data_IF_830623891081
#
_entry.id   IF_830623891081
#
_cell.length_a   1.000
_cell.length_b   1.000
_cell.length_c   1.000
_cell.angle_alpha   90.00
_cell.angle_beta   90.00
_cell.angle_gamma   90.00
#
_symmetry.space_group_name_H-M   'P 1'
#
loop_
_entity.id
_entity.type
_entity.pdbx_description
1 polymer ?
#
# COMPACT_ATOMS: atom_id res chain seq x y z
N UNK A 1 27.39 -0.01 16.83
CA UNK A 1 26.11 0.22 16.57
C UNK A 1 25.42 -1.23 16.05
N UNK A 2 24.67 -1.56 16.66
CA UNK A 2 23.86 -2.57 16.18
C UNK A 2 22.23 -2.37 15.96
N UNK A 3 22.11 -2.51 14.19
CA UNK A 3 21.18 -2.35 13.35
C UNK A 3 20.18 -3.36 13.39
N UNK A 4 18.93 -3.36 14.07
CA UNK A 4 18.20 -4.82 13.93
C UNK A 4 17.09 -4.45 12.83
N UNK A 5 17.47 -5.11 12.16
CA UNK A 5 16.65 -5.27 10.68
C UNK A 5 15.20 -6.10 11.07
N UNK A 6 14.28 -4.65 10.85
CA UNK A 6 12.43 -5.66 11.34
C UNK A 6 11.99 -6.07 9.87
N UNK A 7 12.10 -7.36 9.42
CA UNK A 7 11.61 -7.91 8.01
C UNK A 7 9.93 -8.10 8.46
N UNK A 8 8.75 -7.61 8.05
CA UNK A 8 7.75 -7.13 7.56
C UNK A 8 7.47 -8.36 6.11
N UNK A 9 7.18 -9.73 6.56
CA UNK A 9 6.93 -10.32 5.53
C UNK A 9 5.64 -10.43 5.19
N UNK A 10 4.84 -10.68 3.83
CA UNK A 10 3.84 -10.99 3.59
C UNK A 10 3.74 -12.34 3.64
N UNK A 11 2.55 -12.96 4.29
CA UNK A 11 2.23 -14.34 4.41
C UNK A 11 1.58 -14.74 3.36
N UNK A 12 2.00 -16.11 2.85
CA UNK A 12 1.00 -16.95 1.60
C UNK A 12 0.98 -18.04 2.64
N UNK A 13 -0.61 -18.22 2.57
CA UNK A 13 -1.28 -20.08 2.57
C UNK A 13 -1.05 -20.20 1.69
N UNK A 14 -0.98 -21.58 1.69
CA UNK A 14 -1.30 -22.98 0.79
C UNK A 14 -2.43 -23.86 1.00
N UNK A 15 -3.12 -23.36 0.10
CA UNK A 15 -3.56 -24.80 0.26
C UNK A 15 -4.07 -25.48 -1.30
N UNK A 16 -4.31 -26.88 -1.68
CA UNK A 16 -3.96 -27.78 -2.85
C UNK A 16 -5.44 -28.17 -2.65
N UNK A 17 -5.66 -28.36 -4.28
CA UNK A 17 -6.92 -29.57 -4.51
C UNK A 17 -8.59 -29.15 -4.93
N UNK A 18 -8.55 -28.79 -6.45
CA UNK A 18 -9.73 -28.72 -7.10
C UNK A 18 -9.78 -28.40 -8.60
N UNK A 19 -10.49 -29.39 -9.22
CA UNK A 19 -10.55 -29.55 -10.73
C UNK A 19 -11.07 -28.87 -11.80
N UNK A 20 -10.58 -28.05 -13.07
CA UNK A 20 -11.05 -27.85 -14.01
C UNK A 20 -12.17 -27.64 -14.84
N UNK A 21 -12.71 -26.61 -15.08
CA UNK A 21 -13.66 -26.68 -16.39
C UNK A 21 -13.04 -25.30 -17.39
N UNK A 22 -12.78 -25.64 -18.67
CA UNK A 22 -12.80 -24.82 -19.74
C UNK A 22 -14.15 -23.84 -20.33
N UNK A 23 -14.19 -23.20 -20.86
CA UNK A 23 -13.55 -22.26 -22.06
C UNK A 23 -14.13 -20.80 -22.50
N UNK A 24 -13.41 -19.94 -23.05
CA UNK A 24 -13.38 -19.09 -24.03
C UNK A 24 -13.91 -17.77 -23.06
N UNK A 25 -13.78 -16.35 -23.56
CA UNK A 25 -13.78 -15.10 -23.96
C UNK A 25 -12.44 -14.27 -24.75
N UNK A 26 -12.55 -13.96 -25.83
CA UNK A 26 -11.91 -12.69 -26.47
C UNK A 26 -10.59 -11.86 -26.29
N UNK A 27 -10.01 -11.89 -27.10
CA UNK A 27 -8.73 -10.84 -27.29
C UNK A 27 -8.90 -9.39 -27.21
N UNK A 28 -8.57 -8.94 -25.96
CA UNK A 28 -8.00 -8.20 -25.08
C UNK A 28 -6.80 -7.22 -25.29
N UNK A 29 -6.32 -6.17 -25.23
CA UNK A 29 -5.06 -5.19 -25.42
C UNK A 29 -3.92 -6.30 -24.55
N UNK A 30 -3.42 -6.62 -25.51
CA UNK A 30 -2.10 -7.60 -24.51
C UNK A 30 -1.25 -6.50 -24.02
N UNK A 31 -1.78 -6.57 -22.40
CA UNK A 31 -0.16 -6.11 -21.37
C UNK A 31 0.68 -6.55 -21.68
N UNK A 32 2.43 -6.78 -21.67
CA UNK A 32 3.33 -7.77 -21.88
C UNK A 32 3.08 -8.77 -20.23
N UNK A 33 2.73 -9.52 -20.39
CA UNK A 33 2.64 -10.52 -19.20
C UNK A 33 4.07 -10.83 -18.76
N UNK A 34 4.30 -10.02 -17.50
CA UNK A 34 5.96 -10.69 -16.64
C UNK A 34 5.43 -11.85 -16.69
N UNK A 35 6.54 -12.70 -17.17
CA UNK A 35 6.43 -13.78 -17.19
C UNK A 35 6.43 -14.64 -15.52
N UNK A 36 4.92 -15.00 -15.29
CA UNK A 36 5.15 -16.22 -14.01
C UNK A 36 6.25 -17.40 -14.19
N UNK A 37 7.14 -17.42 -14.11
CA UNK A 37 8.12 -18.27 -14.08
C UNK A 37 7.96 -18.59 -11.83
N UNK A 38 7.38 -19.63 -11.72
CA UNK A 38 7.20 -20.49 -10.75
C UNK A 38 8.31 -21.18 -10.82
N UNK A 39 9.56 -20.56 -10.09
CA UNK A 39 10.80 -21.70 -9.68
C UNK A 39 10.38 -21.10 -8.34
N UNK A 40 10.35 -22.15 -7.08
CA UNK A 40 10.55 -21.98 -5.91
C UNK A 40 12.10 -21.92 -5.39
N UNK A 41 12.64 -21.35 -4.85
CA UNK A 41 14.11 -21.28 -4.53
C UNK A 41 14.96 -19.99 -5.23
N UNK A 42 14.76 -18.71 -4.54
CA UNK A 42 15.51 -17.78 -3.66
C UNK A 42 14.88 -16.82 -3.08
N UNK A 43 15.46 -16.88 -1.41
CA UNK A 43 15.02 -15.50 -1.26
C UNK A 43 14.38 -14.71 -1.29
N UNK A 44 12.95 -14.18 -0.85
CA UNK A 44 12.19 -12.81 -1.79
C UNK A 44 13.51 -11.63 -1.12
N UNK A 45 13.97 -11.03 -2.49
CA UNK A 45 14.89 -9.95 -1.99
C UNK A 45 13.73 -8.77 -1.85
N UNK A 46 13.67 -8.41 0.16
CA UNK A 46 13.24 -7.06 0.36
C UNK A 46 13.15 -6.02 -0.73
N UNK A 47 12.30 -5.24 -1.04
CA UNK A 47 12.45 -3.93 -2.16
C UNK A 47 13.32 -3.22 -1.61
N UNK A 48 14.19 -2.82 -2.38
CA UNK A 48 15.34 -2.32 -2.14
C UNK A 48 15.34 -0.88 -2.70
N UNK A 49 16.01 0.19 -2.67
CA UNK A 49 16.05 1.06 -3.77
C UNK A 49 17.44 1.71 -4.09
N UNK A 50 18.11 1.23 -5.15
CA UNK A 50 19.21 1.09 -5.94
C UNK A 50 19.95 2.75 -5.89
N UNK A 51 18.64 3.84 -6.13
CA UNK A 51 18.47 5.63 -5.81
C UNK A 51 16.92 5.82 -5.56
N UNK A 52 16.84 7.47 -5.30
CA UNK A 52 15.78 8.01 -4.90
C UNK A 52 15.65 9.15 -5.80
N UNK A 53 14.65 9.15 -6.01
CA UNK A 53 13.87 10.73 -6.67
C UNK A 53 13.58 11.66 -5.79
N UNK A 54 12.99 11.34 -4.64
CA UNK A 54 12.91 12.51 -3.50
C UNK A 54 12.24 11.25 -2.56
N UNK A 55 12.66 12.31 -1.19
CA UNK A 55 12.34 11.68 0.16
C UNK A 55 11.63 13.05 1.04
N UNK A 56 10.90 12.10 2.00
CA UNK A 56 10.53 13.42 2.91
C UNK A 56 11.00 13.32 4.48
N UNK A 57 10.80 14.00 5.47
CA UNK A 57 10.68 13.74 6.73
C UNK A 57 9.74 14.13 7.98
N UNK A 58 9.06 13.47 8.19
CA UNK A 58 8.13 14.07 9.56
C UNK A 58 8.63 13.51 10.73
N UNK A 59 8.71 14.42 11.61
CA UNK A 59 8.18 14.11 13.40
C UNK A 59 7.22 13.98 13.70
N UNK A 60 6.86 13.00 14.71
CA UNK A 60 5.98 12.59 15.83
C UNK A 60 6.14 12.91 16.82
N UNK A 61 5.53 13.68 17.77
CA UNK A 61 5.91 14.01 19.17
C UNK A 61 4.59 14.22 20.35
N UNK A 62 5.01 13.71 21.64
CA UNK A 62 3.24 14.00 22.17
C UNK A 62 3.75 12.78 22.61
N UNK A 63 2.25 12.15 23.40
CA UNK A 63 1.83 10.59 24.08
C UNK A 63 1.17 9.53 23.31
N UNK A 64 2.86 9.06 22.13
CA UNK A 64 2.17 7.62 21.22
C UNK A 64 1.24 8.33 20.73
N UNK A 65 -0.10 7.70 20.15
CA UNK A 65 -0.71 7.85 19.10
C UNK A 65 -1.34 9.04 19.25
N UNK A 66 -1.14 10.21 19.94
CA UNK A 66 -1.62 10.98 20.65
C UNK A 66 -0.77 12.12 20.51
N UNK A 67 -0.70 13.56 20.11
CA UNK A 67 0.02 14.68 20.09
C UNK A 67 0.30 15.24 18.94
N UNK A 68 1.63 15.57 18.24
CA UNK A 68 1.25 16.60 17.03
C UNK A 68 2.30 15.55 16.35
N UNK A 69 1.76 15.27 14.84
CA UNK A 69 3.11 15.23 13.54
C UNK A 69 3.02 16.24 12.75
N UNK A 70 4.61 16.68 12.30
CA UNK A 70 4.79 17.76 11.46
C UNK A 70 5.83 17.01 10.29
N UNK A 71 5.34 17.45 9.27
CA UNK A 71 6.35 16.82 7.82
C UNK A 71 7.14 18.18 7.69
N UNK A 72 8.25 18.42 6.92
CA UNK A 72 9.31 18.99 6.88
C UNK A 72 9.52 18.96 5.01
N UNK A 73 9.35 20.08 4.48
CA UNK A 73 10.30 20.03 3.00
C UNK A 73 9.53 21.36 2.20
N UNK A 74 8.80 21.33 1.20
CA UNK A 74 8.44 22.60 0.78
C UNK A 74 7.95 23.56 1.03
N UNK A 75 6.41 22.82 1.12
CA UNK A 75 5.11 22.86 2.09
C UNK A 75 5.18 22.11 3.15
N UNK A 76 5.29 22.32 4.64
CA UNK A 76 5.39 21.63 5.81
C UNK A 76 3.84 21.91 6.13
N UNK A 77 3.54 20.30 6.44
CA UNK A 77 2.18 20.15 7.16
C UNK A 77 2.17 19.30 8.41
N UNK A 78 1.33 20.32 9.46
CA UNK A 78 1.57 20.11 10.68
C UNK A 78 0.03 19.75 11.45
N UNK A 79 -0.10 18.41 12.14
CA UNK A 79 -1.50 17.72 12.00
C UNK A 79 -1.59 17.36 14.06
N UNK A 80 -2.47 17.51 14.35
CA UNK A 80 -2.75 17.19 15.86
C UNK A 80 -3.41 15.81 15.87
N UNK A 81 -2.84 14.93 16.12
CA UNK A 81 -2.73 13.67 16.27
C UNK A 81 -3.90 12.93 17.73
N UNK A 82 -4.84 12.49 17.57
CA UNK A 82 -5.98 12.13 18.65
C UNK A 82 -6.33 10.40 17.87
N UNK A 83 -6.43 9.28 19.16
CA UNK A 83 -6.92 8.54 18.74
C UNK A 83 -8.55 8.34 19.07
N UNK A 84 -8.79 7.66 17.62
CA UNK A 84 -10.71 7.85 17.57
C UNK A 84 -11.71 7.66 18.49
N UNK A 85 -12.62 7.65 19.03
CA UNK A 85 -13.52 7.72 19.51
C UNK A 85 -14.01 5.97 19.83
N UNK A 86 -13.57 5.59 18.67
CA UNK A 86 -14.21 4.15 18.37
C UNK A 86 -13.34 3.33 18.63
N UNK A 87 -11.94 4.07 19.36
CA UNK A 87 -10.47 2.40 19.82
C UNK A 87 -10.50 3.54 20.97
N UNK A 88 -11.29 4.38 22.04
CA UNK A 88 -11.12 4.44 23.10
C UNK A 88 -10.25 6.33 23.46
N UNK A 89 -10.49 7.03 22.54
CA UNK A 89 -9.65 8.23 22.29
C UNK A 89 -10.34 8.84 22.68
N UNK A 90 -10.68 11.03 22.35
CA UNK A 90 -11.26 11.71 22.40
C UNK A 90 -11.79 11.58 21.22
N UNK A 91 -10.63 11.42 20.19
CA UNK A 91 -11.16 12.06 18.38
C UNK A 91 -11.27 13.26 17.81
N UNK A 92 -10.67 14.20 18.70
CA UNK A 92 -10.30 15.15 18.43
C UNK A 92 -9.28 15.72 17.41
N UNK A 93 -8.49 14.80 16.94
CA UNK A 93 -7.31 14.98 16.04
C UNK A 93 -7.48 13.95 14.58
N UNK A 94 -6.49 13.68 13.89
CA UNK A 94 -6.45 12.82 12.83
C UNK A 94 -5.66 11.82 13.79
N UNK A 95 -5.93 10.65 12.86
CA UNK A 95 -4.95 9.44 13.11
C UNK A 95 -4.02 8.79 11.78
N UNK A 96 -3.22 7.98 12.55
CA UNK A 96 -2.46 7.07 11.28
C UNK A 96 -3.18 6.77 9.83
N UNK A 97 -4.35 5.94 10.62
CA UNK A 97 -5.19 5.15 9.44
C UNK A 97 -5.74 6.07 8.14
N UNK A 98 -6.05 7.51 8.74
CA UNK A 98 -6.79 8.43 7.95
C UNK A 98 -5.26 8.63 6.85
N UNK A 99 -4.27 9.06 7.90
CA UNK A 99 -3.06 9.72 6.99
C UNK A 99 -2.55 8.70 6.02
N UNK A 100 -2.71 7.03 6.30
CA UNK A 100 -2.45 6.16 5.58
C UNK A 100 -3.56 6.06 4.45
N UNK A 101 -4.66 6.57 4.54
CA UNK A 101 -5.76 6.21 3.51
C UNK A 101 -5.81 7.04 2.75
N UNK A 102 -5.22 8.39 3.25
CA UNK A 102 -4.97 9.67 2.23
C UNK A 102 -4.18 9.46 1.47
N UNK A 103 -2.71 9.00 2.12
CA UNK A 103 -1.31 8.45 0.95
C UNK A 103 -1.83 7.21 0.28
N UNK A 104 -2.19 6.06 0.59
CA UNK A 104 -2.47 5.31 -0.65
C UNK A 104 -3.41 5.51 -1.73
N UNK A 105 -4.87 6.65 -1.19
CA UNK A 105 -5.95 6.59 -2.14
C UNK A 105 -4.74 7.87 -3.51
N UNK A 106 -4.13 8.56 -3.11
CA UNK A 106 -3.47 9.85 -4.09
C UNK A 106 -2.18 8.84 -4.62
N UNK A 107 -1.32 7.97 -4.20
CA UNK A 107 -0.33 7.00 -4.66
C UNK A 107 -1.21 5.80 -5.56
N UNK A 108 -2.26 5.66 -5.44
CA UNK A 108 -2.95 4.39 -6.56
C UNK A 108 -3.76 5.11 -7.32
N UNK A 109 -4.02 6.60 -7.48
CA UNK A 109 -4.67 7.03 -8.33
C UNK A 109 -3.98 7.72 -9.40
N UNK A 110 -2.56 8.30 -8.57
CA UNK A 110 -1.54 8.65 -9.51
C UNK A 110 -0.69 7.02 -10.42
N UNK A 111 -0.81 5.90 -9.94
CA UNK A 111 -0.16 4.82 -10.56
C UNK A 111 -1.58 4.59 -11.74
N UNK A 112 -2.52 4.48 -11.40
CA UNK A 112 -3.82 4.46 -12.42
C UNK A 112 -3.28 5.42 -13.65
N UNK A 113 -3.23 6.51 -13.33
CA UNK A 113 -3.15 7.14 -14.11
C UNK A 113 -1.88 7.01 -15.68
N UNK A 114 -0.74 6.34 -14.48
CA UNK A 114 0.87 6.07 -15.32
C UNK A 114 0.28 5.12 -15.95
N UNK A 115 -0.77 3.58 -15.76
CA UNK A 115 -1.20 2.36 -15.93
C UNK A 115 -1.71 3.02 -17.61
N UNK A 116 -2.96 3.78 -17.02
CA UNK A 116 -3.39 4.46 -18.34
C UNK A 116 -2.76 4.95 -19.55
N UNK A 117 -1.70 5.64 -19.54
CA UNK A 117 -1.04 6.59 -19.80
C UNK A 117 0.42 5.52 -20.86
N UNK A 118 0.78 3.97 -20.40
CA UNK A 118 1.55 3.11 -21.08
C UNK A 118 0.61 3.00 -22.18
N UNK A 119 -0.52 2.51 -21.81
CA UNK A 119 -1.32 1.85 -23.24
C UNK A 119 -2.20 3.27 -24.01
N UNK A 120 -1.76 4.45 -23.79
CA UNK A 120 -2.44 5.22 -24.77
C UNK A 120 -3.88 6.11 -24.22
N UNK A 121 -4.49 5.36 -23.35
CA UNK A 121 -5.99 5.56 -22.55
C UNK A 121 -6.14 6.19 -21.49
N UNK A 122 -5.76 7.67 -21.40
CA UNK A 122 -5.40 8.37 -20.55
C UNK A 122 -7.31 8.88 -20.00
N UNK A 123 -7.64 9.17 -21.05
CA UNK A 123 -9.17 9.41 -21.15
C UNK A 123 -9.76 8.86 -20.07
N UNK A 124 -9.40 7.35 -20.44
CA UNK A 124 -10.13 6.27 -18.99
C UNK A 124 -10.39 6.70 -17.91
N UNK A 125 -9.34 7.48 -17.45
CA UNK A 125 -8.95 8.07 -15.84
C UNK A 125 -9.20 9.19 -15.34
N UNK A 126 -9.25 9.58 -16.55
CA UNK A 126 -9.62 11.57 -16.28
C UNK A 126 -10.53 12.43 -15.31
N UNK A 127 -11.28 11.05 -14.87
CA UNK A 127 -12.40 11.65 -13.64
C UNK A 127 -12.11 10.57 -12.58
N UNK A 128 -11.33 9.61 -12.64
CA UNK A 128 -11.13 8.52 -11.56
C UNK A 128 -10.93 9.20 -10.27
N UNK A 129 -11.51 8.16 -9.53
CA UNK A 129 -12.15 8.83 -8.23
C UNK A 129 -10.80 7.16 -7.46
N UNK A 130 -10.44 7.45 -6.16
CA UNK A 130 -9.73 6.19 -5.49
C UNK A 130 -10.29 6.61 -4.11
N UNK A 131 -10.73 5.43 -3.88
CA UNK A 131 -11.51 5.67 -1.94
C UNK A 131 -10.47 4.50 -1.53
N UNK A 132 -9.51 4.72 -0.39
CA UNK A 132 -9.10 3.87 0.43
C UNK A 132 -9.72 3.44 1.62
N UNK A 133 -10.29 2.98 2.09
CA UNK A 133 -10.60 2.57 3.69
C UNK A 133 -9.57 1.43 4.49
N UNK A 134 -9.10 2.06 5.52
CA UNK A 134 -7.87 1.58 6.29
C UNK A 134 -8.57 1.20 7.64
N UNK A 135 -8.68 -0.69 8.09
CA UNK A 135 -9.03 -1.12 8.70
C UNK A 135 -7.85 -1.34 9.61
N UNK A 136 -7.80 -1.14 10.92
CA UNK A 136 -6.94 -1.56 12.17
C UNK A 136 -7.48 -2.50 13.65
N UNK A 137 -7.20 -3.62 13.52
CA UNK A 137 -7.82 -4.94 14.40
C UNK A 137 -6.77 -5.70 14.89
N UNK A 138 -7.53 -6.71 15.11
CA UNK A 138 -6.33 -7.94 15.52
C UNK A 138 -5.93 -8.59 14.41
N UNK A 139 -5.12 -8.99 14.06
CA UNK A 139 -4.33 -10.15 13.10
C UNK A 139 -5.37 -11.38 12.71
N UNK A 140 -5.84 -12.13 11.81
CA UNK A 140 -6.50 -13.33 12.21
C UNK A 140 -5.78 -14.50 12.50
N UNK A 141 -4.49 -14.47 12.66
CA UNK A 141 -3.31 -15.57 12.81
C UNK A 141 -3.27 -15.22 14.72
N UNK A 142 -3.42 -16.66 15.38
CA UNK A 142 -4.04 -16.36 16.53
C UNK A 142 -2.74 -16.50 17.31
N UNK A 143 -1.38 -16.66 16.50
CA UNK A 143 -0.46 -16.40 17.47
C UNK A 143 0.46 -14.97 17.07
N UNK A 144 -0.15 -13.89 16.61
CA UNK A 144 0.21 -12.79 16.39
C UNK A 144 -0.20 -11.73 16.92
N UNK A 145 0.36 -11.28 18.26
CA UNK A 145 0.02 -10.28 19.03
C UNK A 145 -0.12 -9.07 18.41
N UNK A 146 -0.81 -7.87 18.84
CA UNK A 146 -1.05 -6.75 18.99
C UNK A 146 -2.03 -6.10 18.10
N UNK A 147 -2.08 -5.34 16.52
CA UNK A 147 -2.71 -4.68 15.69
C UNK A 147 -1.97 -4.96 13.94
N UNK A 148 -2.71 -5.64 12.80
CA UNK A 148 -2.18 -5.30 11.79
C UNK A 148 -3.77 -4.41 11.49
N UNK A 149 -2.98 -3.85 10.16
CA UNK A 149 -3.60 -3.60 9.23
C UNK A 149 -4.42 -4.12 7.94
N UNK A 150 -5.62 -3.64 7.13
CA UNK A 150 -6.01 -3.90 6.39
C UNK A 150 -6.55 -2.85 5.70
N UNK A 151 -6.32 -3.08 4.30
CA UNK A 151 -6.43 -2.13 3.52
C UNK A 151 -7.73 -2.64 2.43
N UNK A 152 -9.21 -1.65 2.21
CA UNK A 152 -9.83 -1.65 0.83
C UNK A 152 -9.48 -0.32 -0.61
N UNK A 153 -9.24 -1.04 -1.78
CA UNK A 153 -9.59 0.19 -2.48
C UNK A 153 -10.46 -0.01 -3.34
N UNK A 154 -11.23 0.95 -3.47
CA UNK A 154 -12.23 1.08 -4.86
C UNK A 154 -11.82 2.16 -5.82
N UNK A 155 -11.84 2.06 -6.67
CA UNK A 155 -11.92 2.82 -8.31
C UNK A 155 -13.13 3.12 -8.83
N UNK A 156 -13.00 4.50 -8.81
CA UNK A 156 -14.52 4.61 -9.37
C UNK A 156 -14.10 5.14 -10.57
N UNK A 157 -14.89 5.67 -11.87
CA UNK A 157 -14.75 6.39 -13.09
C UNK A 157 -13.67 5.52 -14.05
N UNK A 158 -13.15 4.52 -13.98
CA UNK A 158 -12.22 3.30 -14.75
C UNK A 158 -13.10 1.95 -14.60
N UNK A 159 -13.02 1.27 -15.42
CA UNK A 159 -13.88 0.12 -15.60
C UNK A 159 -12.91 -1.02 -16.01
N UNK A 160 -11.72 -0.55 -16.78
CA UNK A 160 -10.97 -1.22 -17.32
C UNK A 160 -9.60 -1.99 -16.33
N UNK A 161 -10.02 -3.12 -15.50
CA UNK A 161 -9.16 -4.30 -14.65
C UNK A 161 -8.15 -4.32 -15.42
N UNK A 162 -8.22 -4.40 -16.18
CA UNK A 162 -6.51 -4.40 -16.84
C UNK A 162 -5.49 -3.03 -16.76
N UNK A 163 -5.94 -2.02 -17.02
CA UNK A 163 -5.37 -0.69 -16.02
C UNK A 163 -5.68 -0.71 -14.26
N UNK A 164 -6.65 -1.03 -13.81
CA UNK A 164 -6.65 -0.83 -12.61
C UNK A 164 -5.12 -2.22 -11.97
N UNK A 165 -5.70 -3.48 -12.27
CA UNK A 165 -4.30 -3.94 -12.33
C UNK A 165 -3.06 -3.67 -12.40
N UNK A 166 -2.47 -3.20 -13.36
CA UNK A 166 -1.38 -2.75 -13.80
C UNK A 166 -1.41 -1.75 -12.91
N UNK A 167 -2.27 -1.02 -12.13
CA UNK A 167 -1.93 0.26 -11.42
C UNK A 167 -1.70 -0.27 -10.21
N UNK A 168 -2.39 -1.41 -9.43
CA UNK A 168 -1.64 -2.02 -8.32
C UNK A 168 -0.28 -2.97 -8.49
N UNK A 169 -0.08 -3.31 -9.22
CA UNK A 169 1.60 -3.81 -9.34
C UNK A 169 2.52 -2.27 -9.59
N UNK A 170 2.14 -1.33 -10.23
CA UNK A 170 3.04 -0.02 -10.20
C UNK A 170 2.99 0.93 -8.56
N UNK A 171 2.15 0.67 -8.46
CA UNK A 171 1.28 1.43 -6.64
C UNK A 171 3.05 1.25 -5.73
N UNK A 172 3.87 2.31 -5.41
CA UNK A 172 4.60 2.35 -3.98
C UNK A 172 4.29 1.72 -3.28
N UNK A 173 2.36 2.11 -2.78
CA UNK A 173 1.95 1.63 -1.75
C UNK A 173 1.95 0.09 -1.86
N UNK A 174 0.64 -0.39 -2.83
CA UNK A 174 0.57 -1.54 -2.99
C UNK A 174 1.68 -2.65 -2.77
N UNK A 175 2.97 -2.66 -3.29
CA UNK A 175 4.27 -2.85 -3.81
C UNK A 175 4.88 -2.93 -1.87
N UNK A 176 4.76 -2.16 -1.25
CA UNK A 176 5.35 -2.26 0.13
C UNK A 176 4.57 -2.81 0.70
N UNK A 177 2.88 -3.08 0.63
CA UNK A 177 2.48 -4.32 1.14
C UNK A 177 2.14 -5.30 0.97
N UNK A 178 2.63 -5.91 -0.43
CA UNK A 178 2.72 -7.06 -0.94
C UNK A 178 4.24 -7.68 -1.10
N UNK A 179 5.52 -7.02 -1.55
CA UNK A 179 6.20 -7.45 -1.45
C UNK A 179 7.63 -6.98 -0.12
N UNK A 180 7.03 -6.43 0.51
CA UNK A 180 7.80 -5.41 1.62
C UNK A 180 9.02 -4.13 1.51
N UNK A 181 8.99 -3.64 2.15
CA UNK A 181 10.04 -2.01 2.11
C UNK A 181 11.61 -2.49 2.79
N UNK A 182 12.24 -1.91 2.90
CA UNK A 182 13.70 -1.69 3.48
C UNK A 182 13.20 -0.80 4.76
N UNK A 183 12.84 -1.18 5.85
CA UNK A 183 12.53 -0.72 6.92
C UNK A 183 13.99 -0.52 7.63
N UNK A 184 14.77 0.47 8.24
CA UNK A 184 15.54 0.66 9.36
C UNK A 184 15.10 1.57 10.75
N UNK A 185 15.18 1.01 11.86
CA UNK A 185 14.98 1.55 13.09
C UNK A 185 16.63 1.61 13.70
N UNK A 186 17.08 2.82 13.45
CA UNK A 186 18.21 3.37 14.21
C UNK A 186 17.84 4.18 15.52
N UNK A 187 18.58 3.93 16.43
CA UNK A 187 18.88 4.96 17.92
C UNK A 187 20.01 5.94 17.27
N UNK A 188 19.47 7.32 18.08
CA UNK A 188 20.98 7.87 18.40
C UNK A 188 22.24 7.54 19.37
#
# INVERSE_FOLDING_TARGET
MIATRVLCRPFTSRVMNGTIMKDAVTKGPTFPRYGHNHLMGRGASELTLKDHVYFSKATASGAGRNGIVESNGDKPLKLVMDTPKAAGGKGEGQNPEQLFAMGYSACFLGALQLAASRVDKRELVEQAKVNAAVFLGHPEDPNMDGFGLRVELTVEGCDDDAIISAAHEFCPYSRALTQGADVKVLKL
#
